data_IF_327856293355
#
_entry.id   IF_327856293355
#
_cell.length_a   1.000
_cell.length_b   1.000
_cell.length_c   1.000
_cell.angle_alpha   90.00
_cell.angle_beta   90.00
_cell.angle_gamma   90.00
#
_symmetry.space_group_name_H-M   'P 1'
#
loop_
_entity.id
_entity.type
_entity.pdbx_description
1 polymer ?
#
# COMPACT_ATOMS: atom_id res chain seq x y z
N UNK A 1 -10.21 3.64 -10.86
CA UNK A 1 -10.20 2.27 -10.20
C UNK A 1 -9.17 2.94 -9.58
N UNK A 2 -9.47 3.41 -8.01
CA UNK A 2 -8.45 4.12 -7.31
C UNK A 2 -8.71 2.55 -6.23
N UNK A 3 -7.77 2.68 -5.28
CA UNK A 3 -8.13 1.91 -3.75
C UNK A 3 -9.15 2.52 -2.82
N UNK A 4 -10.16 2.81 -3.43
CA UNK A 4 -11.30 3.34 -2.67
C UNK A 4 -12.35 2.32 -1.96
N UNK A 5 -11.96 1.28 -1.79
CA UNK A 5 -12.66 0.42 -1.01
C UNK A 5 -11.05 -0.64 -0.74
N UNK A 6 -10.27 -0.72 0.19
CA UNK A 6 -9.34 -1.58 0.44
C UNK A 6 -9.64 -2.17 1.19
N UNK A 7 -10.99 -2.35 1.38
CA UNK A 7 -12.27 -3.74 2.12
C UNK A 7 -12.40 -4.19 1.28
N UNK A 8 -12.42 -3.99 0.08
CA UNK A 8 -12.74 -5.28 -0.87
C UNK A 8 -11.34 -5.68 -1.75
N UNK A 9 -12.14 -6.92 -2.34
CA UNK A 9 -11.23 -7.71 -2.67
C UNK A 9 -10.37 -7.27 -4.23
N UNK A 10 -11.41 -6.40 -4.95
CA UNK A 10 -10.70 -5.27 -5.93
C UNK A 10 -9.76 -4.03 -5.50
N UNK A 11 -9.64 -3.71 -4.39
CA UNK A 11 -9.06 -2.41 -3.86
C UNK A 11 -7.33 -3.50 -3.64
N UNK A 12 -7.84 -4.66 -2.90
CA UNK A 12 -6.83 -5.38 -2.37
C UNK A 12 -5.79 -6.32 -3.81
N UNK A 13 -6.32 -6.39 -4.73
CA UNK A 13 -6.25 -6.52 -5.92
C UNK A 13 -4.98 -5.79 -6.34
N UNK A 14 -5.67 -4.61 -6.60
CA UNK A 14 -4.76 -3.00 -7.19
C UNK A 14 -3.34 -2.91 -6.47
N UNK A 15 -3.58 -3.08 -5.15
CA UNK A 15 -2.52 -2.52 -3.45
C UNK A 15 -1.50 -3.98 -4.30
N UNK A 16 -2.05 -5.32 -4.39
CA UNK A 16 -1.15 -6.17 -4.20
C UNK A 16 -0.22 -6.24 -5.83
N UNK A 17 -0.83 -5.88 -6.71
CA UNK A 17 -0.19 -5.83 -8.52
C UNK A 17 0.82 -3.92 -8.26
N UNK A 18 0.09 -3.27 -7.77
CA UNK A 18 1.07 -1.98 -7.46
C UNK A 18 2.52 -2.45 -6.47
N UNK A 19 2.17 -3.21 -5.10
CA UNK A 19 3.40 -3.64 -4.53
C UNK A 19 4.22 -4.77 -5.13
N UNK A 20 3.97 -5.15 -6.22
CA UNK A 20 4.57 -6.32 -7.16
C UNK A 20 6.06 -5.28 -7.30
N UNK A 21 5.97 -4.12 -8.09
CA UNK A 21 6.86 -3.71 -8.19
C UNK A 21 7.55 -2.58 -7.09
N UNK A 22 7.04 -2.27 -6.24
CA UNK A 22 7.16 -1.15 -5.05
C UNK A 22 7.00 -1.92 -3.73
N UNK A 23 8.44 -1.95 -3.01
CA UNK A 23 8.15 -1.95 -1.78
C UNK A 23 7.27 -1.37 -0.37
N UNK A 24 6.95 -0.05 -0.95
CA UNK A 24 6.37 0.86 -0.04
C UNK A 24 5.18 1.47 -0.55
N UNK A 25 4.52 2.43 0.03
CA UNK A 25 2.95 2.88 -0.99
C UNK A 25 4.08 4.57 -1.08
N UNK A 26 4.96 5.18 -1.19
CA UNK A 26 5.77 6.25 -1.44
C UNK A 26 6.85 6.37 -1.57
N UNK A 27 7.50 6.36 -2.73
CA UNK A 27 9.41 6.36 -2.30
C UNK A 27 10.13 4.97 -1.67
N UNK A 28 11.04 5.16 -1.37
CA UNK A 28 11.83 3.70 -1.19
C UNK A 28 12.06 3.35 0.01
N UNK A 29 11.39 3.92 1.13
CA UNK A 29 11.53 3.94 2.48
C UNK A 29 9.92 3.84 2.97
N UNK A 30 10.00 3.29 4.19
CA UNK A 30 8.93 3.27 5.28
C UNK A 30 8.14 5.02 5.08
N UNK A 31 7.20 5.15 5.23
CA UNK A 31 6.79 6.72 4.88
C UNK A 31 4.80 6.78 5.39
N UNK A 32 4.60 7.86 5.87
CA UNK A 32 3.16 8.05 6.51
C UNK A 32 2.17 7.80 5.28
N UNK A 33 2.40 7.81 4.40
CA UNK A 33 1.67 6.99 3.48
C UNK A 33 1.49 5.32 3.89
N UNK A 34 2.34 4.60 3.92
CA UNK A 34 1.98 3.13 4.04
C UNK A 34 1.47 3.02 5.57
N UNK A 35 1.68 3.72 6.49
CA UNK A 35 0.60 4.27 7.63
C UNK A 35 -0.85 4.22 7.40
N UNK A 36 -1.34 4.99 6.53
CA UNK A 36 -2.39 5.19 6.20
C UNK A 36 -3.22 4.13 5.33
N UNK A 37 -1.95 3.41 4.54
CA UNK A 37 -2.84 2.14 4.13
C UNK A 37 -3.21 1.19 4.87
N UNK A 38 -1.88 0.98 5.38
CA UNK A 38 -1.99 0.13 6.31
C UNK A 38 -3.50 -0.27 7.34
N UNK A 39 -3.58 1.22 8.00
CA UNK A 39 -4.91 1.37 8.54
C UNK A 39 -5.95 1.26 8.10
N UNK A 40 -5.99 1.40 6.46
CA UNK A 40 -7.31 1.46 5.87
C UNK A 40 -7.47 -0.39 5.59
N UNK A 41 -6.56 -0.52 5.86
CA UNK A 41 -6.70 -2.50 5.37
C UNK A 41 -7.57 -2.86 6.36
N UNK A 42 -7.50 -2.47 7.72
CA UNK A 42 -8.08 -3.59 9.06
C UNK A 42 -7.68 -4.75 9.48
N UNK A 43 -6.76 -5.27 8.17
CA UNK A 43 -6.81 -6.93 8.61
C UNK A 43 -5.61 -7.25 8.19
N UNK A 44 -5.07 -8.33 8.10
CA UNK A 44 -3.53 -8.66 7.17
C UNK A 44 -4.74 -9.60 5.64
N UNK A 45 -3.80 -9.20 4.37
CA UNK A 45 -4.47 -9.53 3.05
C UNK A 45 -4.31 -10.93 3.13
N UNK A 46 -5.14 -11.86 2.24
CA UNK A 46 -4.40 -13.39 1.97
C UNK A 46 -3.52 -13.65 1.28
N UNK A 47 -3.11 -14.78 1.64
CA UNK A 47 -2.07 -15.72 0.95
C UNK A 47 -2.21 -15.19 -0.88
N UNK A 48 -2.99 -15.39 -1.08
CA UNK A 48 -3.68 -15.04 -2.62
C UNK A 48 -2.77 -13.92 -3.11
N UNK A 49 -2.83 -12.74 -1.99
CA UNK A 49 -2.10 -11.42 -2.45
C UNK A 49 -0.83 -10.95 -1.94
N UNK A 50 0.31 -12.11 -2.28
CA UNK A 50 1.26 -12.38 -1.65
C UNK A 50 2.31 -10.89 -1.61
N UNK A 51 1.99 -9.81 -2.51
CA UNK A 51 2.93 -8.47 -1.98
C UNK A 51 2.23 -7.56 -1.45
N UNK A 52 1.43 -7.70 -1.53
CA UNK A 52 0.48 -6.86 -0.08
C UNK A 52 0.16 -7.79 0.86
N UNK A 53 0.55 -9.00 1.17
CA UNK A 53 0.63 -9.21 2.31
C UNK A 53 2.13 -9.26 2.93
N UNK A 54 3.23 -9.12 1.89
CA UNK A 54 4.82 -8.84 2.78
C UNK A 54 4.56 -7.88 2.87
N UNK A 55 4.04 -6.97 2.33
CA UNK A 55 4.03 -5.35 2.61
C UNK A 55 3.38 -5.17 3.81
N UNK A 56 1.79 -5.53 4.15
CA UNK A 56 1.74 -5.62 5.44
C UNK A 56 2.24 -6.01 6.60
N UNK A 57 3.25 -7.34 6.44
CA UNK A 57 3.60 -7.52 7.25
C UNK A 57 5.29 -6.83 7.95
N UNK A 58 5.51 -6.26 6.44
CA UNK A 58 6.72 -5.48 7.29
C UNK A 58 6.49 -4.01 7.41
N UNK A 59 5.31 -3.59 6.83
CA UNK A 59 4.73 -2.18 7.56
C UNK A 59 4.66 -2.59 9.24
N UNK A 60 3.52 -3.41 9.72
CA UNK A 60 3.59 -4.05 11.06
C UNK A 60 4.51 -4.61 11.80
N UNK A 61 5.63 -4.73 11.60
CA UNK A 61 7.11 -4.94 12.04
C UNK A 61 7.31 -3.68 13.04
N UNK A 62 7.32 -2.72 12.40
CA UNK A 62 7.63 -1.76 13.13
C UNK A 62 6.57 -0.87 13.98
N UNK A 63 5.84 -1.40 14.33
CA UNK A 63 4.26 -1.48 15.99
C UNK A 63 4.42 0.19 15.23
N UNK A 64 4.23 0.79 16.82
CA UNK A 64 3.92 1.56 17.41
C UNK A 64 5.16 2.72 16.92
N UNK A 65 6.23 2.54 15.90
CA UNK A 65 6.93 3.51 14.94
C UNK A 65 6.31 3.45 13.84
N UNK A 66 5.32 3.14 13.48
CA UNK A 66 4.44 3.42 12.08
C UNK A 66 3.42 4.39 12.33
N UNK A 67 3.76 5.23 13.40
CA UNK A 67 2.92 6.95 13.69
C UNK A 67 4.35 8.14 13.53
N UNK A 68 5.30 7.62 13.42
CA UNK A 68 6.64 8.51 13.61
C UNK A 68 7.50 8.56 12.04
N UNK A 69 6.79 7.31 11.42
CA UNK A 69 7.23 7.48 10.00
C UNK A 69 7.49 8.86 9.77
N UNK A 70 8.65 9.07 8.53
CA UNK A 70 8.80 10.44 7.43
C UNK A 70 7.55 10.83 6.60
N UNK A 71 7.52 11.45 6.11
CA UNK A 71 6.72 11.71 4.98
C UNK A 71 5.07 12.63 5.64
N UNK A 72 4.49 12.73 4.62
CA UNK A 72 3.27 14.00 4.69
C UNK A 72 2.19 12.72 4.72
N UNK A 73 1.45 13.14 5.99
CA UNK A 73 0.05 12.36 5.86
C UNK A 73 -0.94 12.32 5.25
N UNK A 74 -1.27 11.46 4.15
CA UNK A 74 -2.21 11.89 3.22
C UNK A 74 -3.47 11.33 3.33
N UNK A 75 -4.97 11.63 2.78
CA UNK A 75 -6.07 10.55 3.17
C UNK A 75 -5.49 9.44 2.04
N UNK A 76 -6.65 8.32 2.51
CA UNK A 76 -6.54 7.24 1.29
C UNK A 76 -6.78 7.56 0.05
N UNK A 77 -7.60 8.95 -0.64
CA UNK A 77 -8.07 8.93 -1.52
C UNK A 77 -7.43 9.60 -2.12
N UNK A 78 -5.81 10.24 -1.77
CA UNK A 78 -4.93 10.49 -2.72
C UNK A 78 -4.02 9.75 -2.97
N UNK A 79 -4.15 8.28 -2.62
CA UNK A 79 -3.44 7.12 -3.33
C UNK A 79 -4.34 6.16 -4.33
N UNK A 80 -5.87 6.63 -4.13
CA UNK A 80 -6.68 5.97 -4.86
C UNK A 80 -6.86 6.94 -6.62
N UNK A 81 -6.55 7.87 -6.73
CA UNK A 81 -6.09 8.87 -7.55
C UNK A 81 -4.61 8.43 -8.33
N UNK A 82 -4.28 7.54 -7.38
CA UNK A 82 -2.62 7.90 -7.84
C UNK A 82 -3.03 6.58 -9.09
N UNK A 83 -3.30 6.82 -10.43
CA UNK A 83 -3.42 6.48 -11.58
C UNK A 83 -2.08 5.56 -11.68
N UNK A 84 -1.72 4.66 -11.35
CA UNK A 84 -0.52 3.44 -11.01
C UNK A 84 -0.57 3.03 -12.73
N UNK A 85 -0.44 4.25 -13.73
CA UNK A 85 0.35 3.83 -14.81
C UNK A 85 1.78 3.32 -14.43
N UNK A 86 1.68 2.39 -14.42
CA UNK A 86 2.51 1.41 -15.16
C UNK A 86 3.31 2.68 -15.63
N UNK A 87 4.92 2.98 -15.95
CA UNK A 87 5.38 2.53 -16.94
C UNK A 87 5.74 1.49 -17.84
N UNK A 88 5.04 1.41 -19.45
CA UNK A 88 4.79 -0.17 -19.91
C UNK A 88 6.55 -0.43 -20.10
N UNK A 89 6.64 -1.60 -19.37
CA UNK A 89 8.09 -2.59 -19.51
C UNK A 89 7.96 -3.18 -20.77
N UNK A 90 7.83 -2.23 -21.60
CA UNK A 90 8.76 -2.84 -22.51
C UNK A 90 9.68 -3.38 -22.79
N UNK A 91 10.08 -5.03 -23.10
CA UNK A 91 11.18 -5.59 -23.81
C UNK A 91 10.85 -6.87 -24.21
#
# INVERSE_FOLDING_TARGET
MGYAELKTAAGIKSLNEYLADNSYIEGFQPSQADTTVLQALSSAPSAQHPHALRWYNHIKSYGNSITSLPGVKKDISAFSEMSFSSPAKAA
#
